data_IF_095068421612
#
_entry.id   IF_095068421612
#
_cell.length_a   1.000
_cell.length_b   1.000
_cell.length_c   1.000
_cell.angle_alpha   90.00
_cell.angle_beta   90.00
_cell.angle_gamma   90.00
#
_symmetry.space_group_name_H-M   'P 1'
#
loop_
_entity.id
_entity.type
_entity.pdbx_description
1 polymer ?
#
# COMPACT_ATOMS: atom_id res chain seq x y z
N UNK A 1 -11.10 -17.45 -24.61
CA UNK A 1 -9.81 -17.25 -24.58
C UNK A 1 -9.85 -15.83 -26.16
N UNK A 2 -10.67 -16.22 -27.22
CA UNK A 2 -10.47 -14.54 -27.79
C UNK A 2 -10.56 -13.79 -27.95
N UNK A 3 -12.03 -13.64 -27.06
CA UNK A 3 -12.34 -12.33 -26.42
C UNK A 3 -11.83 -11.43 -25.45
N UNK A 4 -11.00 -11.88 -24.32
CA UNK A 4 -9.78 -12.14 -23.68
C UNK A 4 -9.14 -10.97 -24.19
N UNK A 5 -8.30 -11.46 -25.47
CA UNK A 5 -7.50 -10.79 -25.79
C UNK A 5 -7.83 -9.74 -26.92
N UNK A 6 -9.10 -9.61 -27.40
CA UNK A 6 -9.75 -8.51 -27.96
C UNK A 6 -9.69 -7.39 -27.04
N UNK A 7 -10.56 -8.08 -25.71
CA UNK A 7 -10.55 -7.06 -24.76
C UNK A 7 -9.43 -6.20 -24.02
N UNK A 8 -8.38 -6.98 -23.84
CA UNK A 8 -7.06 -6.28 -23.64
C UNK A 8 -6.48 -5.56 -24.76
N UNK A 9 -6.70 -5.95 -26.09
CA UNK A 9 -6.14 -5.35 -27.06
C UNK A 9 -6.60 -3.61 -27.11
N UNK A 10 -8.24 -3.84 -26.90
CA UNK A 10 -8.65 -2.63 -27.27
C UNK A 10 -8.82 -1.66 -25.84
N UNK A 11 -8.28 -2.30 -24.94
CA UNK A 11 -7.98 -1.81 -23.54
C UNK A 11 -6.56 -1.24 -23.58
N UNK A 12 -5.62 -1.52 -24.07
CA UNK A 12 -4.33 -0.88 -24.36
C UNK A 12 -4.36 0.30 -25.34
N UNK A 13 -4.90 -0.43 -26.66
CA UNK A 13 -5.14 0.93 -27.19
C UNK A 13 -5.84 2.38 -26.82
N UNK A 14 -6.35 2.28 -25.57
CA UNK A 14 -6.95 3.61 -25.13
C UNK A 14 -6.08 3.95 -24.17
N UNK A 15 -5.54 3.02 -23.55
CA UNK A 15 -4.27 3.85 -22.77
C UNK A 15 -3.08 4.16 -23.36
N UNK A 16 -2.61 3.98 -24.08
CA UNK A 16 -1.40 3.85 -24.73
C UNK A 16 -1.92 5.37 -26.21
N UNK A 17 -2.96 5.05 -26.71
CA UNK A 17 -3.49 6.04 -27.91
C UNK A 17 -4.65 6.48 -27.90
N UNK A 18 -5.28 6.86 -26.59
CA UNK A 18 -6.43 7.86 -26.80
C UNK A 18 -6.11 9.14 -27.79
N UNK A 19 -7.10 9.72 -28.24
CA UNK A 19 -7.76 10.45 -28.64
C UNK A 19 -7.52 11.59 -27.58
N UNK A 20 -7.33 12.97 -28.14
CA UNK A 20 -6.88 14.81 -27.83
C UNK A 20 -8.33 14.63 -26.07
N UNK A 21 -9.27 14.58 -27.31
CA UNK A 21 -10.62 14.56 -26.93
C UNK A 21 -10.48 13.45 -25.54
N UNK A 22 -10.63 12.38 -25.52
CA UNK A 22 -11.15 11.57 -24.76
C UNK A 22 -10.04 11.10 -23.31
N UNK A 23 -8.76 11.55 -23.97
CA UNK A 23 -7.76 11.56 -22.89
C UNK A 23 -7.55 12.09 -21.57
N UNK A 24 -8.25 13.18 -21.27
CA UNK A 24 -8.71 13.69 -20.55
C UNK A 24 -9.55 13.10 -19.45
N UNK A 25 -10.71 12.23 -19.98
CA UNK A 25 -11.56 11.62 -18.92
C UNK A 25 -10.94 10.35 -18.60
N UNK A 26 -10.40 9.63 -19.84
CA UNK A 26 -9.82 8.51 -19.61
C UNK A 26 -8.53 8.50 -18.16
N UNK A 27 -7.69 9.70 -18.44
CA UNK A 27 -7.10 9.52 -16.97
C UNK A 27 -7.60 10.37 -15.94
N UNK A 28 -9.06 10.79 -16.19
CA UNK A 28 -9.73 11.03 -14.84
C UNK A 28 -10.31 9.63 -14.55
N UNK A 29 -10.77 9.18 -14.93
CA UNK A 29 -11.41 7.71 -14.12
C UNK A 29 -9.88 6.57 -14.08
N UNK A 30 -8.89 6.58 -14.66
CA UNK A 30 -7.94 5.56 -14.16
C UNK A 30 -7.31 6.62 -12.69
N UNK A 31 -7.38 7.75 -12.40
CA UNK A 31 -7.08 7.93 -11.36
C UNK A 31 -8.10 8.10 -10.19
N UNK A 32 -9.37 7.63 -10.56
CA UNK A 32 -10.33 7.45 -9.55
C UNK A 32 -10.30 5.77 -9.40
N UNK A 33 -10.27 5.24 -10.27
CA UNK A 33 -10.18 3.63 -9.75
C UNK A 33 -9.15 3.31 -9.20
N UNK A 34 -7.82 4.00 -9.53
CA UNK A 34 -6.35 3.92 -8.48
C UNK A 34 -7.04 4.19 -7.02
N UNK A 35 -7.39 5.70 -7.13
CA UNK A 35 -7.64 6.34 -5.50
C UNK A 35 -8.64 5.20 -4.84
N UNK A 36 -9.99 5.13 -5.49
CA UNK A 36 -10.63 3.77 -4.71
C UNK A 36 -9.90 2.34 -4.57
N UNK A 37 -9.15 1.70 -5.41
CA UNK A 37 -8.04 0.76 -4.95
C UNK A 37 -7.17 0.77 -3.77
N UNK A 38 -6.67 2.36 -3.92
CA UNK A 38 -5.83 2.45 -2.24
C UNK A 38 -6.76 2.41 -1.43
N UNK A 39 -7.64 3.39 -1.33
CA UNK A 39 -8.87 3.18 -0.30
C UNK A 39 -9.70 1.64 0.54
N UNK A 40 -9.55 1.15 -0.85
CA UNK A 40 -10.09 -0.49 -0.25
C UNK A 40 -8.49 -1.10 0.57
N UNK A 41 -7.67 -1.14 0.01
CA UNK A 41 -6.36 -1.57 0.24
C UNK A 41 -5.86 -1.13 1.59
N UNK A 42 -5.97 0.09 2.08
CA UNK A 42 -5.97 0.89 3.06
C UNK A 42 -6.82 0.44 4.60
N UNK A 43 -7.98 0.52 3.85
CA UNK A 43 -9.17 -0.14 4.83
C UNK A 43 -9.01 -1.69 5.35
N UNK A 44 -8.54 -2.73 4.02
CA UNK A 44 -8.11 -4.14 4.51
C UNK A 44 -6.76 -4.17 5.06
N UNK A 45 -6.07 -3.65 4.67
CA UNK A 45 -4.53 -3.38 5.49
C UNK A 45 -4.65 -3.12 6.76
N UNK A 46 -5.42 -2.00 7.51
CA UNK A 46 -5.73 -2.04 8.93
C UNK A 46 -6.63 -2.90 9.21
N UNK A 47 -7.34 -3.69 8.97
CA UNK A 47 -8.41 -4.65 9.30
C UNK A 47 -7.45 -5.79 9.61
N UNK A 48 -6.68 -6.42 8.52
CA UNK A 48 -5.72 -6.97 8.64
C UNK A 48 -4.32 -7.12 9.81
N UNK A 49 -3.97 -5.75 9.96
CA UNK A 49 -3.27 -5.32 10.84
C UNK A 49 -3.67 -6.18 12.38
N UNK A 50 -5.08 -5.48 12.37
CA UNK A 50 -5.94 -5.87 14.03
C UNK A 50 -6.29 -7.25 14.03
N UNK A 51 -6.45 -7.90 12.90
CA UNK A 51 -6.11 -9.37 12.88
C UNK A 51 -5.05 -10.20 12.81
N UNK A 52 -3.92 -9.46 12.95
CA UNK A 52 -2.50 -9.93 13.26
C UNK A 52 -2.24 -10.81 14.35
N UNK A 53 -1.68 -11.48 15.10
CA UNK A 53 -1.09 -12.16 16.37
C UNK A 53 -0.74 -11.18 16.86
N UNK A 54 -1.49 -10.73 18.59
CA UNK A 54 -1.14 -10.22 18.65
C UNK A 54 0.59 -9.93 19.50
N UNK A 55 1.18 -11.41 19.10
CA UNK A 55 2.57 -11.68 19.95
C UNK A 55 3.33 -10.77 19.42
N UNK A 56 3.12 -10.79 17.58
CA UNK A 56 3.95 -9.48 16.79
C UNK A 56 3.95 -8.04 17.65
N UNK A 57 3.06 -7.53 17.66
CA UNK A 57 2.74 -6.36 18.89
C UNK A 57 3.78 -6.47 20.07
N UNK A 58 3.73 -7.07 20.96
CA UNK A 58 4.56 -7.58 21.98
C UNK A 58 5.49 -7.82 21.78
N UNK A 59 6.26 -8.63 20.59
CA UNK A 59 7.55 -8.52 20.10
C UNK A 59 8.06 -6.91 19.97
N UNK A 60 7.29 -6.57 19.23
CA UNK A 60 8.05 -5.03 18.55
C UNK A 60 8.31 -4.33 19.99
N UNK A 61 7.34 -4.14 20.77
CA UNK A 61 7.60 -3.43 22.40
C UNK A 61 8.23 -3.74 23.11
N UNK A 62 8.59 -4.94 23.22
CA UNK A 62 9.90 -5.78 23.86
C UNK A 62 11.53 -5.62 23.14
N UNK A 63 11.51 -5.27 21.84
CA UNK A 63 12.44 -4.67 21.21
C UNK A 63 12.51 -3.07 21.31
N UNK A 64 11.74 -2.52 21.47
CA UNK A 64 11.55 -1.03 21.42
C UNK A 64 12.21 -0.53 22.82
N UNK A 65 11.88 -1.44 24.25
CA UNK A 65 12.28 -1.45 25.78
C UNK A 65 13.92 -1.93 25.59
N UNK A 66 14.01 -2.74 24.70
CA UNK A 66 15.13 -3.25 24.98
C UNK A 66 16.51 -2.25 24.60
N UNK A 67 16.42 -1.93 23.19
CA UNK A 67 16.69 -0.63 22.98
C UNK A 67 17.55 0.37 23.50
N UNK A 68 15.87 0.73 24.31
CA UNK A 68 15.45 2.38 25.28
C UNK A 68 16.50 1.53 26.55
N UNK A 69 16.96 0.49 27.00
CA UNK A 69 17.36 0.46 27.99
C UNK A 69 19.10 0.18 27.73
N UNK A 70 19.35 -0.40 26.49
CA UNK A 70 20.93 -0.40 26.32
C UNK A 70 21.55 1.34 26.12
N UNK A 71 20.47 2.14 25.62
CA UNK A 71 20.55 3.33 25.37
C UNK A 71 20.88 4.49 26.92
N UNK A 72 20.21 3.59 27.57
CA UNK A 72 20.11 4.26 28.93
C UNK A 72 21.60 3.96 29.96
N UNK A 73 21.80 2.58 29.53
CA UNK A 73 23.25 1.89 30.38
C UNK A 73 24.19 2.57 29.62
N UNK A 74 23.97 2.59 28.39
CA UNK A 74 25.27 3.39 28.06
C UNK A 74 25.54 5.28 28.09
N UNK A 75 24.27 5.69 28.37
CA UNK A 75 24.43 7.08 29.34
C UNK A 75 24.51 7.13 30.29
N UNK A 76 24.62 5.61 31.30
CA UNK A 76 25.75 6.13 32.70
C UNK A 76 26.83 6.78 32.47
N UNK A 77 26.87 8.05 34.03
CA UNK A 77 28.18 8.31 33.71
C UNK A 77 29.22 7.07 34.42
N UNK A 78 30.58 6.99 33.66
CA UNK A 78 31.39 5.98 34.16
C UNK A 78 31.40 6.99 35.35
N UNK A 79 32.09 6.02 36.65
CA UNK A 79 32.34 5.99 37.89
C UNK A 79 34.25 5.63 37.78
#
# INVERSE_FOLDING_TARGET
MFYLIIAILILSYYIFMAPKSVRNTLTMIGLVALVALLIVLAGMSVLKILQTPPEIFIVLAMIALAYFSIKDILNLPKK
#
